data_IF_917510202953
#
_entry.id   IF_917510202953
#
_cell.length_a   1.000
_cell.length_b   1.000
_cell.length_c   1.000
_cell.angle_alpha   90.00
_cell.angle_beta   90.00
_cell.angle_gamma   90.00
#
_symmetry.space_group_name_H-M   'P 1'
#
loop_
_entity.id
_entity.type
_entity.pdbx_description
1 polymer ?
#
# COMPACT_ATOMS: atom_id res chain seq x y z
N UNK A 1 17.06 23.19 1.66
CA UNK A 1 17.31 22.07 1.01
C UNK A 1 16.46 21.20 1.14
N UNK A 2 15.98 20.43 -0.11
CA UNK A 2 14.97 19.59 -0.76
C UNK A 2 15.70 18.35 -1.18
N UNK A 3 15.05 17.23 -0.22
CA UNK A 3 15.75 15.57 -0.35
C UNK A 3 14.36 15.05 -1.01
N UNK A 4 15.25 14.10 -2.26
CA UNK A 4 13.93 13.09 -2.78
C UNK A 4 14.67 11.97 -2.36
N UNK A 5 13.34 10.89 -1.41
CA UNK A 5 13.35 9.60 -1.16
C UNK A 5 12.62 8.40 -1.48
N UNK A 6 13.00 7.68 -1.80
CA UNK A 6 12.13 6.28 -2.31
C UNK A 6 11.95 4.74 -1.11
N UNK A 7 11.01 4.40 -0.76
CA UNK A 7 10.79 3.63 0.04
C UNK A 7 11.13 2.40 -0.94
N UNK A 8 12.11 1.63 -0.24
CA UNK A 8 13.09 -0.11 -0.23
C UNK A 8 11.86 -1.03 -0.15
N UNK A 9 12.10 -1.31 1.23
CA UNK A 9 11.43 -2.22 2.36
C UNK A 9 10.74 -1.64 3.25
N UNK A 10 10.36 -2.59 4.02
CA UNK A 10 9.52 -2.36 5.28
C UNK A 10 10.31 -2.76 6.36
N UNK A 11 10.16 -2.13 7.38
CA UNK A 11 11.17 -3.00 8.49
C UNK A 11 10.89 -2.28 10.08
N UNK A 12 10.79 -3.76 10.79
CA UNK A 12 10.36 -3.61 12.16
C UNK A 12 11.49 -2.84 13.23
N UNK A 13 11.30 -2.24 13.90
CA UNK A 13 12.54 -1.16 14.75
C UNK A 13 12.24 -2.43 16.25
N UNK A 14 13.41 -3.22 16.09
CA UNK A 14 13.56 -3.57 17.45
C UNK A 14 14.11 -2.45 18.92
N UNK A 15 15.05 -2.18 18.33
CA UNK A 15 15.46 -0.94 19.34
C UNK A 15 15.34 0.43 18.60
N UNK A 16 15.34 1.45 19.25
CA UNK A 16 15.67 2.88 19.36
C UNK A 16 16.54 3.77 20.14
N UNK A 17 17.18 4.15 20.01
CA UNK A 17 17.65 4.84 21.29
C UNK A 17 18.18 6.92 20.05
N UNK A 18 17.81 7.58 21.34
CA UNK A 18 17.84 8.90 21.21
C UNK A 18 19.22 9.34 21.84
N UNK A 19 19.99 10.12 21.20
CA UNK A 19 21.44 11.14 21.44
C UNK A 19 21.35 12.20 21.54
N UNK A 20 19.84 12.97 21.26
CA UNK A 20 19.75 14.34 21.13
C UNK A 20 19.55 15.03 19.55
N UNK A 21 20.44 14.74 18.91
CA UNK A 21 20.63 15.27 17.93
C UNK A 21 19.93 14.43 17.04
N UNK A 22 20.25 13.16 16.65
CA UNK A 22 19.20 12.26 15.91
C UNK A 22 18.83 10.89 16.52
N UNK A 23 17.64 10.44 15.69
CA UNK A 23 17.83 8.57 16.38
C UNK A 23 18.25 7.29 15.33
N UNK A 24 18.38 6.94 16.07
CA UNK A 24 19.27 5.27 16.16
C UNK A 24 18.80 4.24 15.99
N UNK A 25 18.54 3.46 15.16
CA UNK A 25 17.61 2.00 15.25
C UNK A 25 18.64 0.95 14.75
N UNK A 26 17.52 -0.52 15.99
CA UNK A 26 17.61 -1.44 14.98
C UNK A 26 16.82 -2.01 14.44
N UNK A 27 16.63 -2.18 13.07
CA UNK A 27 15.40 -2.59 12.92
C UNK A 27 16.10 -4.39 11.32
N UNK A 28 15.08 -4.68 11.83
CA UNK A 28 14.71 -6.05 10.78
C UNK A 28 13.69 -5.64 9.64
N UNK A 29 14.16 -6.42 8.68
CA UNK A 29 13.26 -6.55 7.41
C UNK A 29 12.08 -7.32 7.63
N UNK A 30 10.80 -6.27 7.28
CA UNK A 30 9.67 -7.12 7.78
C UNK A 30 9.41 -8.36 6.43
N UNK A 31 9.18 -9.27 6.56
CA UNK A 31 9.29 -10.14 5.74
C UNK A 31 7.67 -10.72 5.50
N UNK A 32 7.21 -10.80 4.14
CA UNK A 32 5.70 -11.32 3.89
C UNK A 32 5.80 -13.27 3.53
N UNK A 33 5.23 -13.73 4.30
CA UNK A 33 5.13 -14.79 4.27
C UNK A 33 4.78 -15.54 2.59
N UNK A 34 4.96 -16.55 2.48
CA UNK A 34 4.54 -17.44 1.20
C UNK A 34 3.46 -17.59 0.89
N UNK A 35 2.59 -17.80 0.10
CA UNK A 35 1.00 -17.19 -0.07
C UNK A 35 0.97 -18.55 -1.42
N UNK A 36 -0.33 -18.85 -1.06
CA UNK A 36 -1.00 -19.64 -2.61
C UNK A 36 -0.80 -18.82 -3.98
N UNK A 37 -0.10 -19.55 -4.77
CA UNK A 37 -0.06 -18.32 -6.00
C UNK A 37 -0.93 -18.43 -6.73
N UNK A 38 -2.35 -19.07 -7.31
CA UNK A 38 -3.72 -19.08 -7.60
C UNK A 38 -4.62 -18.18 -6.85
N UNK A 39 -4.75 -17.72 -5.31
CA UNK A 39 -5.53 -16.43 -4.84
C UNK A 39 -5.38 -16.03 -4.54
N UNK A 40 -3.75 -15.34 -4.70
CA UNK A 40 -2.93 -13.98 -4.71
C UNK A 40 -3.48 -13.40 -6.34
N UNK A 41 -3.10 -14.52 -7.09
CA UNK A 41 -3.50 -14.15 -8.93
C UNK A 41 -4.98 -13.35 -9.26
N UNK A 42 -6.14 -14.12 -8.04
CA UNK A 42 -7.16 -13.64 -8.11
C UNK A 42 -7.56 -12.51 -7.63
N UNK A 43 -6.83 -11.91 -5.85
CA UNK A 43 -6.83 -10.82 -5.33
C UNK A 43 -6.17 -9.39 -6.15
N UNK A 44 -5.26 -9.85 -7.02
CA UNK A 44 -4.23 -8.47 -7.50
C UNK A 44 -5.26 -8.61 -8.54
N UNK A 45 -5.85 -9.32 -9.52
CA UNK A 45 -7.00 -8.83 -10.79
C UNK A 45 -7.85 -8.03 -9.84
N UNK A 46 -8.28 -8.84 -8.96
CA UNK A 46 -9.57 -7.80 -8.20
C UNK A 46 -9.42 -6.43 -7.64
N UNK A 47 -8.15 -6.13 -6.78
CA UNK A 47 -7.53 -5.06 -6.41
C UNK A 47 -7.70 -4.00 -7.32
N UNK A 48 -6.89 -4.78 -8.62
CA UNK A 48 -6.58 -3.73 -9.99
C UNK A 48 -7.90 -3.29 -10.39
N UNK A 49 -8.98 -4.11 -10.69
CA UNK A 49 -10.31 -3.86 -11.53
C UNK A 49 -10.78 -2.87 -9.99
N UNK A 50 -10.75 -3.18 -8.96
CA UNK A 50 -11.67 -2.16 -8.41
C UNK A 50 -11.20 -0.58 -7.61
N UNK A 51 -9.66 -0.53 -8.45
CA UNK A 51 -8.92 0.67 -7.90
C UNK A 51 -9.06 1.14 -9.37
N UNK A 52 -9.36 0.66 -10.65
CA UNK A 52 -10.01 1.24 -11.72
C UNK A 52 -11.35 2.24 -11.85
N UNK A 53 -11.76 1.02 -10.84
CA UNK A 53 -13.59 2.00 -11.08
C UNK A 53 -13.36 2.85 -10.13
N UNK A 54 -12.23 3.05 -8.71
CA UNK A 54 -11.84 4.13 -7.84
C UNK A 54 -11.43 5.41 -8.77
N UNK A 55 -10.35 4.95 -9.17
CA UNK A 55 -10.02 6.37 -10.40
C UNK A 55 -10.93 6.84 -11.39
N UNK A 56 -12.38 6.44 -11.65
CA UNK A 56 -13.36 6.68 -12.57
C UNK A 56 -13.83 7.94 -11.92
N UNK A 57 -14.10 7.43 -10.32
CA UNK A 57 -14.68 8.36 -9.88
C UNK A 57 -13.84 9.44 -9.20
N UNK A 58 -12.35 8.93 -8.55
CA UNK A 58 -11.68 10.06 -8.34
C UNK A 58 -10.52 10.51 -9.05
N UNK A 59 -11.03 12.01 -10.15
CA UNK A 59 -10.25 12.90 -10.64
C UNK A 59 -8.88 13.23 -10.13
N UNK A 60 -8.87 12.88 -9.27
CA UNK A 60 -7.46 13.51 -8.58
C UNK A 60 -6.31 12.70 -9.07
N UNK A 61 -6.86 11.59 -9.35
CA UNK A 61 -5.51 10.31 -9.44
C UNK A 61 -5.33 10.71 -10.91
N UNK A 62 -4.10 11.04 -11.21
CA UNK A 62 -3.78 10.82 -13.09
C UNK A 62 -4.03 8.71 -13.75
N UNK A 63 -4.50 9.28 -14.75
CA UNK A 63 -5.10 7.90 -15.31
C UNK A 63 -3.63 6.84 -15.25
N UNK A 64 -2.90 7.65 -15.89
CA UNK A 64 -0.95 6.91 -15.93
C UNK A 64 -0.90 5.81 -14.47
N UNK A 65 -1.54 6.50 -13.95
CA UNK A 65 -1.21 5.63 -12.40
C UNK A 65 -1.41 4.16 -12.73
N UNK A 66 -3.07 3.67 -13.47
CA UNK A 66 -3.50 2.47 -13.47
C UNK A 66 -2.94 2.21 -14.54
N UNK A 67 -1.78 2.54 -15.66
CA UNK A 67 -1.13 1.82 -16.18
C UNK A 67 0.08 1.30 -15.36
N UNK A 68 0.79 1.59 -14.38
CA UNK A 68 1.30 2.17 -13.70
C UNK A 68 1.34 0.78 -13.02
N UNK A 69 0.64 0.63 -12.42
CA UNK A 69 0.00 -0.64 -11.00
C UNK A 69 -0.27 -1.38 -12.28
N UNK A 70 -0.63 -1.70 -13.17
CA UNK A 70 -0.67 -3.27 -14.33
C UNK A 70 0.63 -3.41 -14.51
N UNK A 71 1.51 -2.74 -14.59
CA UNK A 71 2.99 -3.39 -14.96
C UNK A 71 3.67 -4.06 -13.73
N UNK A 72 3.29 -4.09 -12.45
CA UNK A 72 3.74 -4.87 -11.23
C UNK A 72 3.38 -5.72 -11.04
N UNK A 73 4.34 -6.95 -11.18
CA UNK A 73 3.92 -8.40 -10.99
C UNK A 73 3.90 -8.52 -9.21
N UNK A 74 4.85 -7.72 -8.81
CA UNK A 74 5.00 -7.89 -6.92
C UNK A 74 3.66 -7.63 -6.40
N UNK A 75 2.69 -8.47 -5.89
CA UNK A 75 1.25 -8.26 -4.58
C UNK A 75 1.63 -7.21 -4.31
N UNK A 76 3.26 -7.40 -3.06
CA UNK A 76 3.34 -6.40 -1.91
C UNK A 76 3.65 -4.83 -2.76
N UNK A 77 4.45 -4.72 -3.76
CA UNK A 77 4.85 -3.42 -4.10
C UNK A 77 3.12 -2.52 -4.85
N UNK A 78 2.34 -3.84 -5.37
CA UNK A 78 1.03 -3.12 -5.89
C UNK A 78 0.55 -2.66 -4.66
N UNK A 79 -0.01 -3.27 -3.41
CA UNK A 79 -0.62 -2.88 -2.71
C UNK A 79 0.34 -1.53 -2.04
N UNK A 80 1.71 -1.68 -2.42
CA UNK A 80 1.96 -0.04 -1.17
C UNK A 80 1.87 0.37 -2.58
N UNK A 81 2.08 0.68 -3.59
CA UNK A 81 1.39 1.51 -4.57
C UNK A 81 0.18 1.94 -4.83
N UNK A 82 -0.96 1.44 -4.51
CA UNK A 82 -2.45 1.63 -3.86
C UNK A 82 -2.88 2.21 -3.16
N UNK A 83 -2.36 1.97 -2.26
CA UNK A 83 -2.06 2.65 -0.47
C UNK A 83 -1.35 4.46 -0.66
N UNK A 84 -0.42 4.25 -1.92
CA UNK A 84 0.00 5.42 -1.86
C UNK A 84 -0.95 6.63 -2.71
N UNK A 85 -1.77 6.25 -3.26
CA UNK A 85 -2.46 6.80 -4.30
C UNK A 85 -3.71 6.79 -3.50
N UNK A 86 -4.17 6.78 -2.46
CA UNK A 86 -5.27 6.57 -1.68
C UNK A 86 -5.13 8.06 -0.72
N UNK A 87 -6.45 8.42 -0.32
CA UNK A 87 -6.50 9.06 0.44
C UNK A 87 -6.79 8.74 1.81
N UNK A 88 -5.78 7.78 2.12
CA UNK A 88 -6.22 7.20 3.74
C UNK A 88 -5.53 7.76 5.09
N UNK A 89 -6.15 7.83 5.59
CA UNK A 89 -5.51 8.97 6.95
C UNK A 89 -4.36 8.47 7.82
N UNK A 90 -3.66 8.56 8.88
CA UNK A 90 -2.59 8.33 8.92
C UNK A 90 -2.54 6.87 9.30
N UNK A 91 -3.79 6.81 10.62
CA UNK A 91 -3.48 5.34 10.87
C UNK A 91 -3.79 4.48 10.35
N UNK A 92 -4.87 4.78 9.25
CA UNK A 92 -4.88 3.61 8.16
C UNK A 92 -3.95 3.15 7.33
N UNK A 93 -2.91 4.63 7.05
CA UNK A 93 -1.60 4.69 6.45
C UNK A 93 -0.64 3.12 7.33
N UNK A 94 -0.31 3.73 8.78
CA UNK A 94 0.68 2.82 9.28
C UNK A 94 -0.15 1.21 10.04
N UNK A 95 -1.87 1.06 9.43
CA UNK A 95 -1.83 -0.39 9.78
C UNK A 95 -1.88 -1.14 8.53
N UNK A 96 -1.72 -0.69 7.12
CA UNK A 96 -1.05 -1.22 5.51
C UNK A 96 0.13 -1.01 5.54
N UNK A 97 1.16 -0.09 6.72
CA UNK A 97 2.61 -0.57 6.45
C UNK A 97 3.04 -1.74 7.77
N UNK A 98 2.26 -2.16 8.60
CA UNK A 98 2.56 -2.91 9.05
C UNK A 98 1.72 -4.68 9.29
N UNK A 99 0.63 -4.05 8.58
CA UNK A 99 0.40 -5.81 7.83
C UNK A 99 1.72 -6.29 6.69
N UNK A 100 1.81 -7.48 7.50
CA UNK A 100 3.23 -8.15 6.87
C UNK A 100 2.79 -8.99 5.65
N UNK A 101 1.20 -9.71 6.01
CA UNK A 101 0.60 -10.58 4.89
C UNK A 101 0.03 -9.39 3.51
N UNK A 102 0.39 -9.71 2.53
CA UNK A 102 -0.26 -9.04 1.26
C UNK A 102 -1.35 -9.16 0.99
N UNK A 103 -1.96 -10.61 0.92
CA UNK A 103 -4.00 -10.25 1.16
C UNK A 103 -4.54 -9.73 2.19
N UNK A 104 -3.98 -9.66 3.40
CA UNK A 104 -5.22 -8.91 4.10
C UNK A 104 -4.55 -7.89 3.74
N UNK A 105 -3.91 -7.42 3.39
CA UNK A 105 -3.64 -5.65 2.75
C UNK A 105 -4.22 -5.65 1.98
N UNK A 106 -4.05 -5.96 1.01
CA UNK A 106 -4.99 -5.95 -0.54
C UNK A 106 -6.75 -5.75 0.07
N UNK A 107 -6.95 -7.07 1.02
CA UNK A 107 -8.10 -6.77 1.30
C UNK A 107 -8.79 -5.69 1.85
N UNK A 108 -7.43 -5.32 2.46
CA UNK A 108 -7.83 -3.94 3.43
C UNK A 108 -8.09 -3.10 2.69
N UNK A 109 -7.24 -2.68 1.81
CA UNK A 109 -7.23 -1.56 0.74
C UNK A 109 -8.39 -1.64 -0.23
N UNK A 110 -8.60 -2.72 -0.62
CA UNK A 110 -10.21 -3.29 -0.87
C UNK A 110 -11.53 -2.81 -0.46
N UNK A 111 -11.64 -3.09 0.73
CA UNK A 111 -12.45 -2.55 1.86
C UNK A 111 -12.42 -1.12 1.86
N UNK A 112 -11.29 -0.11 1.90
CA UNK A 112 -11.28 1.29 1.80
C UNK A 112 -11.76 2.04 0.83
N UNK A 113 -11.32 1.23 -0.75
CA UNK A 113 -11.62 1.66 -2.06
C UNK A 113 -13.29 1.47 -2.28
N UNK A 114 -13.58 0.42 -1.46
CA UNK A 114 -15.19 0.07 -1.74
C UNK A 114 -16.00 1.45 -1.17
N UNK A 115 -15.62 1.46 0.39
CA UNK A 115 -16.08 2.73 1.15
C UNK A 115 -16.08 4.01 0.39
N UNK A 116 -14.69 4.32 -0.04
CA UNK A 116 -14.76 5.58 -0.73
C UNK A 116 -15.53 5.53 -2.39
N UNK A 117 -16.00 4.57 -3.26
CA UNK A 117 -16.62 4.60 -4.05
C UNK A 117 -18.22 5.04 -3.96
N UNK A 118 -18.42 4.34 -2.70
CA UNK A 118 -19.66 4.45 -1.93
C UNK A 118 -20.07 6.01 -1.62
N UNK A 119 -19.08 6.65 -0.90
CA UNK A 119 -19.30 7.61 -0.67
C UNK A 119 -19.57 9.15 -2.27
N UNK A 120 -18.49 8.53 -3.01
CA UNK A 120 -18.68 9.39 -3.73
C UNK A 120 -19.44 9.18 -5.08
N UNK A 121 -20.23 8.07 -4.85
CA UNK A 121 -21.50 7.68 -5.78
C UNK A 121 -22.78 8.29 -5.33
N UNK A 122 -23.00 8.81 -3.72
CA UNK A 122 -24.22 9.50 -3.16
C UNK A 122 -24.11 11.42 -3.82
#
# INVERSE_FOLDING_TARGET
MKVLVEGLQRARISALSDNGEHFSAKAEYLDSPAIDEREQEVLVRTAISQFEGYIKLNKKIPPEVLTSLNSIDDPARLADTIAAHMPLKLADKQSVLEMSDVNERLEYLMAMMESEIDLLQV
#
